data_IF_568329105752
#
_entry.id   IF_568329105752
#
_cell.length_a   1.000
_cell.length_b   1.000
_cell.length_c   1.000
_cell.angle_alpha   90.00
_cell.angle_beta   90.00
_cell.angle_gamma   90.00
#
_symmetry.space_group_name_H-M   'P 1'
#
loop_
_entity.id
_entity.type
_entity.pdbx_description
1 polymer ?
#
# COMPACT_ATOMS: atom_id res chain seq x y z
N UNK A 1 -9.62 6.85 -28.38
CA UNK A 1 -8.76 6.14 -27.07
C UNK A 1 -8.11 4.62 -28.29
N UNK A 2 -7.08 4.55 -28.07
CA UNK A 2 -6.57 2.67 -28.11
C UNK A 2 -5.98 2.02 -27.09
N UNK A 3 -6.70 1.11 -26.56
CA UNK A 3 -6.50 0.00 -25.80
C UNK A 3 -5.30 -0.83 -26.14
N UNK A 4 -4.07 -0.81 -25.74
CA UNK A 4 -3.25 -1.40 -25.81
C UNK A 4 -3.71 -3.04 -25.42
N UNK A 5 -3.60 -3.95 -26.44
CA UNK A 5 -4.33 -5.66 -26.79
C UNK A 5 -3.45 -6.16 -25.28
N UNK A 6 -1.97 -5.80 -24.71
CA UNK A 6 -1.42 -6.04 -23.44
C UNK A 6 -1.86 -6.06 -22.10
N UNK A 7 -3.48 -5.20 -22.09
CA UNK A 7 -3.92 -4.23 -20.94
C UNK A 7 -5.21 -5.52 -20.50
N UNK A 8 -4.91 -6.81 -19.53
CA UNK A 8 -5.77 -7.71 -19.08
C UNK A 8 -7.13 -6.91 -18.42
N UNK A 9 -6.67 -5.63 -17.72
CA UNK A 9 -7.44 -4.91 -16.32
C UNK A 9 -7.77 -3.80 -16.30
N UNK A 10 -7.40 -3.27 -17.54
CA UNK A 10 -7.52 -1.99 -18.47
C UNK A 10 -6.55 -0.99 -18.13
N UNK A 11 -6.61 0.19 -18.29
CA UNK A 11 -5.61 1.64 -18.94
C UNK A 11 -6.15 2.60 -18.06
N UNK A 12 -5.42 3.13 -17.78
CA UNK A 12 -5.56 5.01 -17.19
C UNK A 12 -4.70 5.20 -18.45
N UNK A 13 -5.64 6.67 -18.60
CA UNK A 13 -4.19 7.66 -19.63
C UNK A 13 -4.57 8.98 -19.02
N UNK A 14 -3.73 9.30 -18.28
CA UNK A 14 -3.39 10.71 -17.78
C UNK A 14 -2.67 11.66 -18.99
N UNK A 15 -3.34 12.54 -18.86
CA UNK A 15 -3.16 13.70 -20.09
C UNK A 15 -3.22 14.67 -19.18
N UNK A 16 -1.69 15.53 -18.95
CA UNK A 16 -1.21 16.84 -18.28
C UNK A 16 -2.33 17.75 -18.78
N UNK A 17 -2.79 18.93 -18.31
CA UNK A 17 -3.45 20.29 -18.76
C UNK A 17 -2.40 20.82 -19.52
N UNK A 18 -2.45 21.47 -20.56
CA UNK A 18 -1.86 22.49 -21.37
C UNK A 18 -1.84 23.65 -20.99
N UNK A 19 -0.75 24.76 -20.74
CA UNK A 19 -0.71 25.94 -20.49
C UNK A 19 -1.86 26.94 -21.56
N UNK A 20 -2.51 26.46 -22.55
CA UNK A 20 -2.70 27.24 -23.44
C UNK A 20 -4.49 27.19 -23.36
N UNK A 21 -4.54 26.19 -22.33
CA UNK A 21 -6.09 26.01 -21.58
C UNK A 21 -6.55 27.52 -20.89
N UNK A 22 -5.53 28.20 -20.75
CA UNK A 22 -5.94 29.68 -19.78
C UNK A 22 -5.37 30.69 -20.81
N UNK A 23 -6.23 31.58 -20.77
CA UNK A 23 -5.73 32.91 -21.46
C UNK A 23 -4.91 34.23 -20.65
N UNK A 24 -4.79 33.50 -19.06
CA UNK A 24 -3.74 34.15 -18.53
C UNK A 24 -3.68 33.28 -17.27
N UNK A 25 -2.46 33.60 -16.52
CA UNK A 25 -2.00 32.64 -15.65
C UNK A 25 -2.62 32.43 -14.46
N UNK A 26 -2.43 31.40 -14.00
CA UNK A 26 -3.82 30.81 -12.61
C UNK A 26 -2.71 29.84 -11.46
N UNK A 27 -2.86 30.24 -10.15
CA UNK A 27 -2.51 29.59 -9.03
C UNK A 27 -3.04 29.13 -8.20
N UNK A 28 -3.11 28.04 -7.97
CA UNK A 28 -4.19 27.39 -6.52
C UNK A 28 -3.30 26.93 -6.05
N UNK A 29 -3.05 26.83 -4.56
CA UNK A 29 -2.43 26.56 -3.58
C UNK A 29 -3.03 26.36 -2.38
N UNK A 30 -2.65 25.26 -1.47
CA UNK A 30 -3.57 24.62 -0.27
C UNK A 30 -2.92 24.20 0.64
N UNK A 31 -3.36 24.48 1.90
CA UNK A 31 -2.21 24.18 3.31
C UNK A 31 -3.18 23.28 4.05
N UNK A 32 -3.18 22.32 4.29
CA UNK A 32 -4.04 21.56 5.02
C UNK A 32 -3.57 20.80 6.25
N UNK A 33 -3.97 20.25 7.19
CA UNK A 33 -3.73 19.20 8.63
C UNK A 33 -4.34 17.95 8.07
N UNK A 34 -4.07 17.04 8.32
CA UNK A 34 -4.97 15.47 8.17
C UNK A 34 -5.32 14.57 9.85
N UNK A 35 -6.02 15.02 9.72
CA UNK A 35 -6.56 13.48 11.19
C UNK A 35 -7.35 12.84 10.73
N UNK A 36 -7.56 11.74 11.58
CA UNK A 36 -8.49 10.57 11.14
C UNK A 36 -9.17 10.91 12.38
N UNK A 37 -10.91 10.55 11.99
CA UNK A 37 -11.72 10.81 12.35
C UNK A 37 -11.93 10.54 14.05
N UNK A 38 -11.05 9.36 14.31
CA UNK A 38 -11.34 8.34 15.34
C UNK A 38 -9.92 8.87 16.30
N UNK A 39 -9.27 9.53 15.75
CA UNK A 39 -7.83 10.20 17.19
C UNK A 39 -7.65 11.56 16.56
N UNK A 40 -8.58 12.64 16.60
CA UNK A 40 -8.19 14.07 16.71
C UNK A 40 -7.43 14.33 17.60
N UNK A 41 -6.14 13.92 17.59
CA UNK A 41 -4.78 14.66 18.49
C UNK A 41 -3.92 14.98 17.85
N UNK A 42 -3.52 16.77 17.96
CA UNK A 42 -2.23 17.28 17.76
C UNK A 42 -1.26 16.93 18.31
N UNK A 43 -0.81 16.39 19.69
CA UNK A 43 0.10 16.05 20.02
C UNK A 43 0.84 15.16 19.49
N UNK A 44 2.11 14.73 19.39
CA UNK A 44 2.87 13.79 19.23
C UNK A 44 3.08 13.04 20.09
N UNK A 45 3.03 11.61 19.82
CA UNK A 45 2.79 10.44 20.55
C UNK A 45 4.09 9.51 19.69
N UNK A 46 4.30 8.98 21.07
CA UNK A 46 5.76 7.93 21.38
C UNK A 46 5.38 7.01 19.85
N UNK A 47 5.96 6.68 18.99
CA UNK A 47 5.97 6.05 17.67
C UNK A 47 6.99 4.94 18.08
N UNK A 48 6.82 3.66 17.31
CA UNK A 48 7.76 2.93 16.84
C UNK A 48 9.28 2.94 17.16
N UNK A 49 10.00 2.01 18.10
CA UNK A 49 11.35 2.53 17.81
C UNK A 49 11.99 4.42 18.41
N UNK A 50 10.63 4.88 19.90
CA UNK A 50 11.00 6.04 20.49
C UNK A 50 10.74 7.21 19.38
N UNK A 51 10.66 7.16 18.29
CA UNK A 51 10.51 8.07 16.91
C UNK A 51 9.03 8.79 17.40
N UNK A 52 8.95 10.11 17.73
CA UNK A 52 8.19 10.38 18.15
C UNK A 52 7.07 11.15 16.82
N UNK A 53 5.75 10.73 16.53
CA UNK A 53 4.71 10.83 15.57
C UNK A 53 3.67 11.51 15.20
N UNK A 54 3.64 13.07 14.71
CA UNK A 54 2.67 13.88 14.98
C UNK A 54 1.23 12.83 14.12
N UNK A 55 0.28 12.84 14.70
CA UNK A 55 -1.17 11.86 14.10
C UNK A 55 -2.06 13.07 13.03
N UNK A 56 -1.29 14.36 13.03
CA UNK A 56 -1.75 15.63 12.63
C UNK A 56 -0.86 16.01 11.93
N UNK A 57 -0.19 15.71 10.75
CA UNK A 57 0.73 16.09 10.06
C UNK A 57 -0.12 17.00 8.63
N UNK A 58 1.06 18.57 8.70
CA UNK A 58 0.80 19.30 7.02
C UNK A 58 0.70 18.50 6.29
N UNK A 59 0.05 19.09 5.32
CA UNK A 59 0.06 18.81 3.83
C UNK A 59 -0.03 20.21 2.94
N UNK A 60 0.50 20.25 1.54
CA UNK A 60 0.02 21.32 0.88
C UNK A 60 -0.11 20.76 -0.82
N UNK A 61 -0.34 21.40 -1.59
CA UNK A 61 -0.60 21.51 -2.88
C UNK A 61 -0.71 22.56 -3.93
N UNK A 62 -0.12 22.46 -4.19
CA UNK A 62 0.03 23.90 -5.82
C UNK A 62 -0.51 23.48 -6.61
N UNK A 63 -0.90 24.09 -7.97
CA UNK A 63 -1.14 23.99 -9.14
C UNK A 63 -0.47 25.22 -9.76
N UNK A 64 -0.04 25.75 -10.52
CA UNK A 64 0.64 27.02 -11.24
C UNK A 64 0.27 26.84 -12.74
N UNK A 65 -0.90 27.47 -13.42
CA UNK A 65 -0.69 27.41 -15.13
C UNK A 65 -0.40 28.75 -15.36
N UNK A 66 0.82 28.83 -16.42
CA UNK A 66 0.97 29.92 -17.19
C UNK A 66 1.13 29.87 -18.53
N UNK A 67 0.59 30.82 -19.17
CA UNK A 67 0.80 30.73 -20.73
C UNK A 67 1.38 31.97 -20.91
N UNK A 68 2.99 32.05 -21.15
CA UNK A 68 3.60 32.98 -21.24
C UNK A 68 3.34 34.12 -21.97
N UNK A 69 2.96 33.66 -23.66
CA UNK A 69 2.42 34.13 -24.97
C UNK A 69 2.01 32.90 -25.52
N UNK A 70 1.31 33.75 -26.67
CA UNK A 70 0.73 32.19 -27.83
C UNK A 70 1.11 31.31 -28.00
N UNK A 71 2.95 31.58 -28.22
CA UNK A 71 3.25 30.01 -28.42
C UNK A 71 4.31 29.12 -27.27
N UNK A 72 4.02 29.89 -26.09
CA UNK A 72 4.97 29.52 -25.13
C UNK A 72 3.89 29.44 -23.48
N UNK A 73 4.21 28.01 -23.08
CA UNK A 73 3.63 28.54 -21.93
C UNK A 73 4.18 27.38 -21.02
N UNK A 74 3.70 27.55 -19.91
CA UNK A 74 3.95 25.78 -18.55
C UNK A 74 2.98 25.31 -17.82
N UNK A 75 2.91 24.49 -17.00
CA UNK A 75 2.04 24.26 -16.03
C UNK A 75 3.29 23.69 -14.79
N UNK A 76 2.95 24.04 -13.67
CA UNK A 76 3.67 23.50 -12.79
C UNK A 76 2.87 23.08 -11.32
N UNK A 77 2.74 21.52 -10.91
CA UNK A 77 1.62 21.22 -9.75
C UNK A 77 3.06 20.56 -8.85
N UNK A 78 2.57 20.15 -7.75
CA UNK A 78 3.21 19.63 -6.48
C UNK A 78 2.33 19.51 -5.26
N UNK A 79 2.64 18.48 -4.67
CA UNK A 79 2.22 18.62 -3.12
C UNK A 79 2.89 17.82 -2.24
N UNK A 80 2.94 17.62 -1.14
CA UNK A 80 3.21 16.89 0.20
C UNK A 80 2.10 16.32 0.72
N UNK A 81 1.64 15.19 0.68
CA UNK A 81 0.80 14.98 1.64
C UNK A 81 1.12 13.79 2.70
N UNK A 82 0.92 13.66 3.90
CA UNK A 82 0.87 12.80 5.31
C UNK A 82 0.09 11.77 5.68
N UNK A 83 -0.06 11.05 5.44
CA UNK A 83 -1.40 9.98 6.35
C UNK A 83 -0.48 9.16 7.40
N UNK A 84 -1.40 9.42 8.37
CA UNK A 84 -1.19 8.35 9.83
C UNK A 84 -2.18 7.44 9.88
N UNK A 85 -2.10 6.08 9.57
CA UNK A 85 -3.11 5.13 9.45
C UNK A 85 -2.83 4.00 11.07
N UNK A 86 -3.71 3.45 11.53
CA UNK A 86 -4.28 2.16 12.96
C UNK A 86 -3.91 1.05 11.74
N UNK A 87 -3.47 0.32 12.19
CA UNK A 87 -3.52 -1.07 11.70
C UNK A 87 -3.73 -2.05 12.87
N UNK A 88 -4.99 -2.02 13.30
CA UNK A 88 -5.91 -2.63 14.57
C UNK A 88 -6.51 -4.15 13.81
N UNK A 89 -6.40 -4.77 13.89
CA UNK A 89 -6.79 -6.49 13.56
C UNK A 89 -7.13 -7.25 14.40
N UNK A 90 -7.96 -8.04 14.38
CA UNK A 90 -8.51 -9.51 15.43
C UNK A 90 -8.01 -10.17 13.92
N UNK A 91 -7.65 -11.64 14.71
CA UNK A 91 -7.55 -13.09 13.84
C UNK A 91 -8.06 -13.96 14.20
N UNK A 92 -8.76 -15.04 14.18
CA UNK A 92 -9.18 -16.10 14.71
C UNK A 92 -8.98 -17.28 13.59
N UNK A 93 -8.51 -18.52 14.05
CA UNK A 93 -8.54 -19.50 14.11
C UNK A 93 -9.63 -20.54 14.21
N UNK A 94 -10.44 -21.31 13.72
CA UNK A 94 -11.19 -21.85 14.12
C UNK A 94 -11.28 -23.46 13.10
N UNK A 95 -11.67 -24.51 14.04
CA UNK A 95 -11.06 -25.86 13.83
C UNK A 95 -12.56 -26.73 13.46
N UNK A 96 -12.49 -27.53 12.78
CA UNK A 96 -13.99 -27.79 12.09
C UNK A 96 -14.96 -27.47 11.37
N UNK A 97 -14.60 -25.96 10.73
CA UNK A 97 -14.93 -25.56 10.14
C UNK A 97 -14.68 -25.31 8.71
N UNK A 98 -15.52 -25.79 7.74
CA UNK A 98 -15.19 -25.38 5.89
C UNK A 98 -14.69 -26.54 5.57
N UNK A 99 -13.37 -26.59 4.72
CA UNK A 99 -12.76 -26.69 4.29
C UNK A 99 -11.16 -26.97 5.30
N UNK A 100 -11.04 -26.12 5.85
CA UNK A 100 -10.01 -26.27 7.14
C UNK A 100 -10.25 -27.89 7.79
N UNK A 101 -8.77 -28.63 7.64
CA UNK A 101 -9.03 -29.67 7.86
C UNK A 101 -8.67 -29.37 9.30
N UNK A 102 -8.96 -30.32 10.50
CA UNK A 102 -8.28 -30.39 11.94
C UNK A 102 -6.88 -31.17 11.81
N UNK A 103 -7.16 -32.00 10.61
CA UNK A 103 -5.48 -32.54 11.00
C UNK A 103 -5.11 -33.66 12.41
N UNK A 104 -3.76 -33.98 12.30
CA UNK A 104 -3.80 -35.23 13.18
C UNK A 104 -3.76 -34.71 14.96
N UNK A 105 -3.35 -33.14 15.03
CA UNK A 105 -3.61 -32.40 16.04
C UNK A 105 -4.61 -32.23 16.54
N UNK A 106 -5.83 -32.26 15.74
CA UNK A 106 -6.88 -31.79 16.38
C UNK A 106 -8.29 -33.15 15.94
N UNK A 107 -8.15 -33.88 16.08
CA UNK A 107 -9.36 -35.17 15.65
C UNK A 107 -10.06 -35.13 16.20
N UNK A 108 -10.68 -34.18 17.23
CA UNK A 108 -11.60 -34.37 17.83
C UNK A 108 -12.77 -33.68 17.48
N UNK A 109 -12.59 -32.55 16.73
CA UNK A 109 -13.17 -31.77 15.70
C UNK A 109 -14.06 -32.15 14.97
N UNK A 110 -15.39 -31.64 14.55
CA UNK A 110 -16.40 -32.01 13.08
C UNK A 110 -16.48 -30.69 12.87
N UNK A 111 -17.27 -30.67 11.70
CA UNK A 111 -17.90 -29.03 10.99
C UNK A 111 -19.04 -29.01 11.93
N UNK A 112 -19.86 -29.57 12.71
CA UNK A 112 -21.03 -29.69 12.96
C UNK A 112 -20.53 -29.11 14.86
N UNK A 113 -19.36 -29.27 15.38
CA UNK A 113 -18.61 -29.14 16.62
C UNK A 113 -17.49 -28.01 16.52
N UNK A 114 -17.70 -27.11 15.82
CA UNK A 114 -16.59 -25.96 15.31
C UNK A 114 -15.46 -25.51 16.94
N UNK A 115 -14.72 -25.39 17.11
CA UNK A 115 -13.77 -24.42 18.61
C UNK A 115 -13.03 -23.31 18.13
N UNK A 116 -12.69 -22.62 18.56
CA UNK A 116 -11.73 -21.59 18.30
C UNK A 116 -10.28 -21.84 19.02
N UNK A 117 -9.28 -22.53 18.08
CA UNK A 117 -7.96 -23.24 18.11
C UNK A 117 -6.58 -22.06 18.01
N UNK A 118 -7.18 -20.52 17.71
CA UNK A 118 -6.13 -19.20 17.99
C UNK A 118 -6.82 -18.34 17.99
N UNK A 119 -6.58 -17.00 18.47
CA UNK A 119 -7.39 -15.79 18.57
C UNK A 119 -5.59 -14.94 18.62
N UNK A 120 -5.81 -13.85 17.67
CA UNK A 120 -4.45 -13.01 17.67
C UNK A 120 -5.27 -11.26 17.64
N UNK A 121 -4.58 -10.95 18.27
CA UNK A 121 -4.86 -9.22 18.55
C UNK A 121 -3.32 -8.81 18.21
N UNK A 122 -3.91 -7.90 16.98
CA UNK A 122 -2.67 -7.08 16.14
C UNK A 122 -2.87 -5.66 16.47
N UNK A 123 -1.89 -4.93 16.55
CA UNK A 123 -2.10 -2.99 16.75
C UNK A 123 -0.82 -3.05 16.04
N UNK A 124 -1.13 -1.64 15.66
CA UNK A 124 0.20 -1.28 14.69
C UNK A 124 -0.17 0.16 14.27
N UNK A 125 0.89 0.88 13.57
CA UNK A 125 0.92 1.88 13.14
C UNK A 125 1.38 2.24 11.86
N UNK A 126 0.95 3.15 10.87
CA UNK A 126 1.24 3.42 9.66
C UNK A 126 1.41 4.97 9.19
N UNK A 127 2.36 5.40 8.78
CA UNK A 127 3.07 6.47 8.43
C UNK A 127 3.32 6.29 7.30
N UNK A 128 2.92 7.18 6.09
CA UNK A 128 2.61 7.70 4.75
C UNK A 128 3.01 8.82 4.12
N UNK A 129 4.02 8.45 3.95
CA UNK A 129 4.38 10.20 3.23
C UNK A 129 4.44 10.08 1.43
N UNK A 130 3.69 10.82 0.86
CA UNK A 130 3.76 11.20 -0.68
C UNK A 130 4.34 12.62 -1.34
N UNK A 131 5.13 12.09 -1.84
CA UNK A 131 5.82 13.63 -2.67
C UNK A 131 5.23 14.03 -4.37
N UNK A 132 5.17 14.45 -4.85
CA UNK A 132 4.46 14.99 -6.34
C UNK A 132 4.65 16.01 -6.84
N UNK A 133 5.28 15.75 -7.94
CA UNK A 133 5.91 16.85 -8.66
C UNK A 133 5.30 16.68 -10.44
N UNK A 134 4.70 17.54 -10.92
CA UNK A 134 4.52 17.86 -12.20
C UNK A 134 4.90 19.17 -12.73
N UNK A 135 5.38 18.66 -14.20
CA UNK A 135 5.66 20.16 -15.08
C UNK A 135 5.60 19.47 -16.28
N UNK A 136 4.84 20.71 -17.27
CA UNK A 136 4.72 20.64 -18.72
C UNK A 136 5.60 21.78 -19.31
N UNK A 137 6.30 22.05 -20.36
CA UNK A 137 6.48 22.92 -21.12
C UNK A 137 5.91 22.94 -22.66
N UNK A 138 4.85 23.78 -23.05
CA UNK A 138 4.39 23.55 -23.94
C UNK A 138 4.90 24.78 -25.09
N UNK A 139 5.06 24.24 -26.47
CA UNK A 139 5.48 25.10 -26.95
C UNK A 139 4.90 24.80 -28.39
N UNK A 140 4.40 26.18 -29.06
CA UNK A 140 3.96 26.16 -30.46
C UNK A 140 4.56 26.64 -31.52
N UNK A 141 4.93 26.14 -32.25
CA UNK A 141 5.79 26.49 -33.28
C UNK A 141 5.26 26.87 -34.53
N UNK A 142 4.17 26.58 -34.95
CA UNK A 142 2.79 26.80 -36.22
C UNK A 142 1.87 26.81 -34.95
N UNK A 143 1.22 27.10 -35.96
CA UNK A 143 -0.84 27.59 -35.60
C UNK A 143 -1.60 26.05 -35.53
N UNK A 144 -0.88 25.10 -36.22
CA UNK A 144 -1.33 23.44 -35.85
C UNK A 144 -0.66 22.70 -35.00
N UNK A 145 1.13 23.35 -35.08
CA UNK A 145 1.49 22.26 -33.92
C UNK A 145 1.95 22.46 -32.85
N UNK A 146 2.47 21.80 -31.75
CA UNK A 146 2.34 21.78 -30.07
C UNK A 146 3.64 20.49 -30.15
N UNK A 147 4.47 21.31 -29.44
CA UNK A 147 5.37 20.60 -28.68
C UNK A 147 5.05 20.20 -27.46
N UNK A 148 5.58 18.96 -26.67
CA UNK A 148 5.03 19.53 -25.04
C UNK A 148 6.13 18.42 -24.38
N UNK A 149 6.76 18.63 -23.18
CA UNK A 149 7.83 18.12 -22.72
C UNK A 149 7.20 18.60 -21.43
N UNK A 150 6.29 16.90 -20.69
CA UNK A 150 6.45 16.55 -19.86
C UNK A 150 7.39 16.19 -18.61
N UNK A 151 7.24 16.24 -17.42
CA UNK A 151 8.02 15.07 -15.71
C UNK A 151 7.23 15.13 -15.42
N UNK A 152 6.95 14.08 -14.79
CA UNK A 152 6.10 13.44 -13.51
C UNK A 152 7.27 12.90 -12.83
N UNK A 153 7.24 13.64 -11.20
CA UNK A 153 8.03 12.46 -10.08
C UNK A 153 7.35 12.32 -8.85
N UNK A 154 7.51 11.05 -8.63
CA UNK A 154 6.29 10.97 -6.92
C UNK A 154 7.36 10.65 -6.34
N UNK A 155 7.17 10.12 -5.08
CA UNK A 155 7.90 9.39 -4.12
C UNK A 155 7.20 9.15 -2.61
N UNK A 156 6.93 7.87 -2.71
CA UNK A 156 6.13 7.54 -1.83
C UNK A 156 6.84 6.98 -0.55
N UNK A 157 7.45 6.91 0.88
CA UNK A 157 7.53 6.85 1.69
C UNK A 157 6.94 6.49 3.10
N UNK A 158 6.58 4.98 2.96
CA UNK A 158 6.01 4.28 4.63
C UNK A 158 6.78 4.01 5.31
N UNK A 159 6.34 4.16 6.86
CA UNK A 159 6.89 3.85 7.86
C UNK A 159 6.05 3.10 8.55
N UNK A 160 6.34 1.90 9.33
CA UNK A 160 5.07 1.15 9.91
C UNK A 160 5.44 0.09 11.11
N UNK A 161 4.73 -0.08 11.65
CA UNK A 161 5.21 -1.44 13.05
C UNK A 161 4.04 -1.73 13.61
N UNK A 162 3.73 -3.41 13.58
CA UNK A 162 2.56 -3.48 14.36
C UNK A 162 3.13 -4.76 15.14
N UNK A 163 2.86 -5.04 15.91
CA UNK A 163 2.84 -5.25 17.38
C UNK A 163 1.70 -6.92 17.49
N UNK A 164 1.67 -8.50 17.42
CA UNK A 164 0.74 -9.37 17.47
C UNK A 164 0.90 -10.14 18.35
N UNK A 165 -0.17 -10.09 19.15
CA UNK A 165 -0.46 -11.38 20.21
C UNK A 165 -1.33 -12.28 19.87
N UNK A 166 -0.16 -13.51 19.95
CA UNK A 166 -1.60 -14.50 19.27
C UNK A 166 -1.89 -16.00 20.48
N UNK A 167 -2.75 -16.24 21.06
CA UNK A 167 -2.81 -17.42 21.52
C UNK A 167 -3.32 -18.43 21.19
N UNK A 168 -2.67 -19.06 20.98
CA UNK A 168 -2.61 -20.96 20.71
C UNK A 168 -3.09 -21.99 21.76
N UNK A 169 -3.71 -22.69 21.63
CA UNK A 169 -4.52 -23.40 22.58
C UNK A 169 -3.89 -25.27 22.62
N UNK A 170 -3.30 -25.12 21.28
CA UNK A 170 -2.10 -26.27 21.49
C UNK A 170 -2.68 -27.43 21.25
N UNK A 171 -4.12 -27.85 21.67
CA UNK A 171 -4.57 -29.06 21.71
C UNK A 171 -6.37 -29.21 22.81
N UNK A 172 -6.82 -29.61 22.07
CA UNK A 172 -8.35 -29.86 23.08
C UNK A 172 -8.41 -30.94 23.27
N UNK A 173 -9.42 -31.53 24.31
CA UNK A 173 -9.58 -33.15 24.61
C UNK A 173 -11.07 -32.96 24.44
N UNK A 174 -11.98 -34.07 24.05
CA UNK A 174 -13.30 -34.32 23.67
C UNK A 174 -13.94 -33.58 24.88
N UNK A 175 -15.18 -32.92 25.00
CA UNK A 175 -15.84 -32.34 26.11
C UNK A 175 -15.60 -31.18 27.04
N UNK A 176 -13.91 -30.39 26.11
CA UNK A 176 -13.06 -29.26 26.32
C UNK A 176 -13.66 -27.86 25.57
N UNK A 177 -14.94 -28.41 24.74
CA UNK A 177 -14.78 -27.23 23.69
C UNK A 177 -16.50 -27.37 22.95
N UNK A 178 -16.56 -25.85 23.04
CA UNK A 178 -17.88 -25.93 22.02
C UNK A 178 -18.01 -24.02 21.11
N UNK A 179 -18.88 -24.26 20.24
CA UNK A 179 -18.51 -22.91 19.62
C UNK A 179 -18.44 -21.81 20.45
N UNK A 180 -18.74 -21.76 21.59
CA UNK A 180 -18.73 -20.76 22.74
C UNK A 180 -17.28 -20.33 23.75
N UNK A 181 -16.62 -21.56 23.84
CA UNK A 181 -15.82 -21.71 24.76
C UNK A 181 -15.30 -23.02 24.39
N UNK A 182 -13.22 -22.43 24.42
CA UNK A 182 -12.49 -23.70 24.31
C UNK A 182 -11.57 -23.72 25.48
N UNK A 183 -11.03 -24.72 25.70
CA UNK A 183 -10.31 -25.07 27.19
C UNK A 183 -9.02 -26.14 26.30
N UNK A 184 -7.92 -25.56 26.22
CA UNK A 184 -6.80 -25.49 25.88
C UNK A 184 -6.49 -26.91 26.63
N UNK A 185 -5.86 -28.48 26.36
CA UNK A 185 -5.03 -29.14 26.75
C UNK A 185 -4.03 -28.41 27.77
N UNK A 186 -3.55 -28.96 28.75
CA UNK A 186 -2.69 -28.35 30.45
C UNK A 186 -1.56 -28.53 29.50
N UNK A 187 -0.58 -27.54 29.56
CA UNK A 187 1.04 -27.26 29.06
C UNK A 187 0.81 -27.38 27.30
N UNK A 188 -0.15 -27.56 26.64
CA UNK A 188 0.27 -27.98 25.27
C UNK A 188 -0.20 -26.61 24.15
N UNK A 189 -0.87 -25.41 25.08
CA UNK A 189 -0.81 -24.10 24.66
C UNK A 189 0.98 -23.47 24.60
N UNK A 190 0.53 -22.35 23.62
CA UNK A 190 1.59 -21.30 23.27
C UNK A 190 1.27 -19.87 22.94
N UNK A 191 1.77 -18.83 23.54
CA UNK A 191 1.75 -17.40 23.51
C UNK A 191 2.36 -16.80 22.10
N UNK A 192 2.32 -16.51 21.31
CA UNK A 192 3.59 -15.93 20.27
C UNK A 192 3.23 -14.24 19.84
N UNK A 193 4.33 -13.63 20.73
CA UNK A 193 4.33 -12.28 20.28
C UNK A 193 5.04 -12.07 19.70
N UNK A 194 4.89 -11.21 17.97
CA UNK A 194 5.08 -10.77 16.77
C UNK A 194 5.26 -9.45 16.49
N UNK A 195 6.20 -8.79 16.02
CA UNK A 195 6.72 -7.67 15.61
C UNK A 195 6.81 -7.84 14.31
N UNK A 196 6.00 -6.79 13.08
CA UNK A 196 6.12 -6.41 11.88
C UNK A 196 6.64 -5.36 11.54
N UNK A 197 7.57 -4.72 10.99
CA UNK A 197 8.11 -3.43 10.88
C UNK A 197 8.78 -3.09 9.38
N UNK A 198 8.78 -1.71 8.86
CA UNK A 198 9.26 -1.96 8.32
C UNK A 198 9.32 -0.50 7.16
N UNK A 199 10.89 0.17 6.80
CA UNK A 199 10.67 1.02 5.86
C UNK A 199 10.64 0.95 4.51
N UNK A 200 9.54 1.39 3.44
CA UNK A 200 9.57 1.58 2.03
C UNK A 200 9.69 3.19 1.47
N UNK A 201 10.16 2.92 0.65
CA UNK A 201 10.64 3.63 -0.57
C UNK A 201 10.37 3.80 -1.90
N UNK A 202 9.23 4.29 -2.52
CA UNK A 202 9.26 4.40 -4.06
C UNK A 202 9.08 5.32 -4.39
N UNK A 203 10.13 5.75 -5.59
CA UNK A 203 10.40 6.60 -6.64
C UNK A 203 9.90 6.36 -8.06
N UNK A 204 9.24 7.58 -8.56
CA UNK A 204 9.18 7.45 -9.90
C UNK A 204 9.52 8.35 -10.79
N UNK A 205 9.76 8.40 -12.08
CA UNK A 205 10.26 9.05 -12.59
C UNK A 205 9.63 9.42 -13.72
N UNK A 206 8.92 9.72 -15.06
CA UNK A 206 8.18 10.05 -15.96
C UNK A 206 8.35 11.12 -17.06
N UNK A 207 9.70 11.41 -17.30
CA UNK A 207 9.40 12.25 -18.80
C UNK A 207 9.20 12.09 -20.06
N UNK A 208 8.45 12.18 -20.53
CA UNK A 208 7.76 12.53 -21.96
C UNK A 208 7.81 13.77 -23.04
N UNK A 209 7.87 13.58 -24.47
CA UNK A 209 7.76 14.11 -25.31
C UNK A 209 6.93 13.81 -26.62
N UNK A 210 6.48 15.34 -25.98
CA UNK A 210 5.12 14.80 -27.41
C UNK A 210 5.29 15.57 -28.01
N UNK A 211 4.59 15.45 -29.61
CA UNK A 211 4.24 16.45 -30.76
C UNK A 211 3.33 16.23 -31.57
N UNK A 212 2.23 17.57 -31.26
CA UNK A 212 0.34 17.23 -32.07
C UNK A 212 0.68 17.82 -32.89
N UNK A 213 0.17 17.57 -34.06
CA UNK A 213 -0.28 18.35 -35.19
C UNK A 213 -2.20 18.18 -35.06
N UNK A 214 -2.61 19.15 -34.94
CA UNK A 214 -4.34 19.37 -34.99
C UNK A 214 -4.63 20.38 -36.60
N UNK A 215 -4.49 19.55 -37.46
CA UNK A 215 -4.84 20.25 -38.77
C UNK A 215 -6.00 20.08 -39.23
N UNK A 216 -6.99 20.86 -40.34
CA UNK A 216 -8.07 20.73 -40.24
C UNK A 216 -8.68 19.00 -40.91
N UNK A 217 -7.71 18.77 -41.48
CA UNK A 217 -8.19 17.50 -42.11
C UNK A 217 -6.81 16.68 -41.64
N UNK A 218 -5.90 16.72 -41.09
CA UNK A 218 -5.00 15.88 -40.99
C UNK A 218 -4.75 16.32 -39.72
N UNK A 219 -4.77 15.31 -38.51
CA UNK A 219 -4.80 15.20 -37.01
C UNK A 219 -3.20 14.12 -37.05
N UNK A 220 -2.11 14.31 -36.08
CA UNK A 220 -1.09 13.60 -36.19
C UNK A 220 -0.45 13.81 -34.32
N UNK A 221 -0.13 12.41 -33.89
CA UNK A 221 0.49 13.10 -32.46
C UNK A 221 1.77 11.43 -32.66
N UNK A 222 2.86 12.34 -32.21
CA UNK A 222 4.24 11.55 -31.94
C UNK A 222 4.77 11.86 -30.02
N UNK A 223 5.53 10.55 -30.03
CA UNK A 223 5.84 10.83 -28.72
C UNK A 223 6.84 10.00 -28.00
N UNK A 224 7.69 10.38 -27.41
CA UNK A 224 8.54 9.30 -26.71
C UNK A 224 8.52 9.30 -25.31
N UNK A 225 8.44 8.49 -24.15
CA UNK A 225 8.17 8.28 -23.24
C UNK A 225 9.34 7.63 -22.31
N UNK A 226 9.67 7.98 -21.37
CA UNK A 226 10.80 6.89 -20.36
C UNK A 226 10.20 7.09 -19.20
N UNK A 227 10.02 5.73 -18.23
CA UNK A 227 9.77 5.34 -16.80
C UNK A 227 10.56 4.96 -15.91
N UNK A 228 11.05 5.18 -14.74
CA UNK A 228 11.52 4.62 -14.47
C UNK A 228 11.21 4.47 -12.88
N UNK A 229 10.99 3.36 -12.21
CA UNK A 229 9.97 3.20 -10.91
C UNK A 229 11.38 2.86 -10.10
N UNK A 230 11.47 2.74 -8.95
CA UNK A 230 12.49 2.40 -8.14
C UNK A 230 11.94 2.06 -6.67
N UNK A 231 11.92 0.54 -6.23
CA UNK A 231 11.21 0.56 -4.74
C UNK A 231 12.70 -0.07 -4.02
N UNK A 232 12.92 0.80 -2.25
CA UNK A 232 13.55 0.03 -1.67
C UNK A 232 13.09 0.38 -0.70
N UNK A 233 13.78 -1.29 0.01
CA UNK A 233 13.23 -1.63 1.71
C UNK A 233 14.53 -1.03 2.32
N UNK A 234 13.95 -0.17 3.52
CA UNK A 234 15.23 0.52 4.05
C UNK A 234 15.51 -0.13 5.54
N UNK A 235 15.22 -1.32 6.02
CA UNK A 235 15.29 -1.67 7.05
C UNK A 235 16.70 -2.07 7.33
N UNK A 236 17.62 -2.74 6.76
CA UNK A 236 19.25 -3.16 6.92
C UNK A 236 20.37 -1.34 7.30
N UNK A 237 20.02 -0.68 6.40
CA UNK A 237 20.50 0.64 6.43
C UNK A 237 20.10 1.74 7.83
N UNK A 238 18.80 1.08 8.40
CA UNK A 238 18.37 2.11 9.95
C UNK A 238 18.88 0.94 10.99
N UNK A 239 19.29 -0.28 10.93
CA UNK A 239 19.99 -1.20 11.47
C UNK A 239 18.39 -1.89 12.47
N UNK A 240 17.60 -1.86 11.40
CA UNK A 240 16.08 -2.43 12.12
C UNK A 240 16.10 -4.27 11.56
N UNK A 241 15.36 -5.28 12.73
CA UNK A 241 14.76 -6.14 11.91
C UNK A 241 13.30 -5.97 11.68
N UNK A 242 13.14 -6.00 10.23
CA UNK A 242 11.51 -6.64 9.76
C UNK A 242 10.71 -7.11 10.69
N UNK A 243 11.33 -8.48 10.90
CA UNK A 243 10.63 -8.80 11.85
C UNK A 243 11.02 -9.72 13.21
N UNK A 244 10.66 -9.68 14.27
CA UNK A 244 10.90 -10.21 15.17
C UNK A 244 9.70 -11.22 15.78
N UNK A 245 9.92 -12.12 16.92
CA UNK A 245 9.41 -13.31 17.15
C UNK A 245 9.93 -13.85 18.58
N UNK A 246 8.73 -13.63 19.70
CA UNK A 246 9.12 -14.93 21.07
C UNK A 246 8.14 -15.45 21.46
N UNK A 247 8.66 -16.63 21.87
CA UNK A 247 7.81 -17.62 21.61
C UNK A 247 7.45 -17.78 23.86
N UNK A 248 5.93 -17.61 24.03
CA UNK A 248 6.29 -18.94 25.33
C UNK A 248 5.20 -20.01 25.01
N UNK A 249 5.84 -21.24 25.29
CA UNK A 249 5.53 -22.66 25.27
C UNK A 249 4.84 -22.83 26.70
N UNK A 250 4.70 -24.12 26.66
CA UNK A 250 3.83 -24.68 27.74
C UNK A 250 3.18 -23.89 28.53
N UNK A 251 2.17 -23.46 27.94
CA UNK A 251 1.27 -22.53 28.96
C UNK A 251 -0.41 -23.14 28.23
N UNK A 252 -0.96 -23.08 29.60
CA UNK A 252 -2.97 -23.83 29.06
C UNK A 252 -3.51 -22.27 29.20
N UNK A 253 -4.44 -22.63 27.79
CA UNK A 253 -4.81 -21.51 26.84
C UNK A 253 -6.78 -21.88 26.87
N UNK A 254 -7.41 -20.76 27.58
CA UNK A 254 -9.10 -21.30 27.32
C UNK A 254 -9.51 -19.65 27.16
N UNK A 255 -10.82 -20.07 25.87
CA UNK A 255 -11.40 -18.92 25.72
C UNK A 255 -12.93 -18.87 26.24
N UNK A 256 -13.33 -17.97 26.48
CA UNK A 256 -14.46 -18.40 27.38
C UNK A 256 -15.53 -17.02 26.96
N UNK A 257 -16.90 -17.33 26.78
CA UNK A 257 -17.86 -16.30 26.27
C UNK A 257 -17.72 -15.93 24.88
N UNK A 258 -17.55 -16.63 24.01
CA UNK A 258 -16.81 -16.18 22.61
C UNK A 258 -18.40 -15.71 22.07
N UNK A 259 -18.44 -14.18 21.69
CA UNK A 259 -19.18 -13.20 20.71
C UNK A 259 -18.49 -13.00 19.49
N UNK A 260 -19.98 -13.34 18.77
CA UNK A 260 -19.23 -12.43 16.87
C UNK A 260 -17.68 -12.73 17.05
N UNK A 261 -17.19 -13.95 17.18
CA UNK A 261 -16.04 -14.85 16.82
C UNK A 261 -14.70 -14.30 17.85
N UNK A 262 -14.95 -13.34 18.87
CA UNK A 262 -14.20 -12.95 19.78
C UNK A 262 -14.56 -13.35 21.19
N UNK A 263 -13.23 -14.11 21.59
CA UNK A 263 -13.71 -14.55 23.65
C UNK A 263 -13.96 -12.88 24.33
N UNK A 264 -14.34 -13.17 25.07
CA UNK A 264 -14.60 -11.52 25.75
C UNK A 264 -13.58 -12.25 26.96
N UNK A 265 -13.31 -13.37 27.18
CA UNK A 265 -12.25 -13.24 28.90
C UNK A 265 -11.21 -14.80 27.92
N UNK A 266 -10.18 -14.36 28.05
CA UNK A 266 -8.96 -15.02 27.54
C UNK A 266 -8.33 -15.74 29.16
N UNK A 267 -7.88 -16.91 29.61
CA UNK A 267 -7.45 -17.12 30.36
C UNK A 267 -6.48 -18.06 30.19
N UNK A 268 -5.40 -17.63 30.40
CA UNK A 268 -3.75 -18.04 30.46
C UNK A 268 -3.14 -18.37 31.53
N UNK A 269 -2.87 -19.80 32.03
CA UNK A 269 -2.05 -20.14 33.02
C UNK A 269 -0.81 -21.07 32.66
N UNK A 270 0.29 -21.09 33.67
CA UNK A 270 1.57 -21.62 33.76
C UNK A 270 1.09 -23.36 33.63
N UNK A 271 1.90 -24.09 32.67
CA UNK A 271 1.58 -25.23 32.30
C UNK A 271 1.61 -26.16 32.95
N UNK A 272 3.07 -25.94 34.43
CA UNK A 272 3.81 -26.50 35.25
C UNK A 272 2.81 -26.57 36.82
N UNK A 273 2.75 -25.28 36.80
CA UNK A 273 1.95 -24.94 38.03
C UNK A 273 0.61 -24.51 38.10
N UNK A 274 -0.04 -24.07 37.37
CA UNK A 274 -1.21 -23.89 37.07
C UNK A 274 -1.61 -22.58 37.28
N UNK A 275 -0.87 -21.84 37.92
CA UNK A 275 -1.21 -20.37 38.03
C UNK A 275 -0.90 -19.55 36.91
N UNK A 276 -2.29 -18.31 37.04
CA UNK A 276 -2.30 -17.62 36.26
C UNK A 276 -1.31 -16.71 35.52
N UNK A 277 -0.87 -16.06 34.37
CA UNK A 277 0.33 -15.77 33.86
C UNK A 277 -0.32 -15.06 33.07
N UNK A 278 0.21 -13.40 33.29
CA UNK A 278 0.00 -12.49 32.64
C UNK A 278 1.15 -12.61 31.02
N UNK A 279 0.12 -12.94 30.11
CA UNK A 279 0.79 -13.07 28.56
C UNK A 279 1.35 -11.85 28.05
N UNK A 280 1.06 -10.33 28.76
CA UNK A 280 1.72 -9.30 28.21
C UNK A 280 3.50 -9.01 28.96
N UNK A 281 3.50 -9.90 29.67
CA UNK A 281 5.30 -10.00 30.04
C UNK A 281 6.42 -10.68 29.58
N UNK A 282 6.70 -9.79 28.76
CA UNK A 282 7.46 -10.37 28.08
C UNK A 282 8.91 -11.21 28.97
N UNK A 283 9.10 -11.44 30.28
CA UNK A 283 10.13 -11.87 30.86
C UNK A 283 10.26 -13.27 31.06
N UNK A 284 8.72 -14.14 30.16
CA UNK A 284 8.68 -15.62 29.97
C UNK A 284 8.57 -16.06 28.74
N UNK A 285 9.03 -14.73 27.71
CA UNK A 285 9.11 -15.22 26.40
C UNK A 285 10.69 -15.44 25.86
N UNK A 286 10.99 -16.57 25.20
CA UNK A 286 12.47 -16.87 24.48
C UNK A 286 12.14 -16.23 23.00
N UNK A 287 12.88 -15.46 22.58
CA UNK A 287 13.32 -15.13 21.26
C UNK A 287 13.54 -16.17 20.22
N UNK A 288 12.77 -16.09 19.30
CA UNK A 288 12.51 -17.30 18.21
C UNK A 288 12.93 -17.22 16.98
N UNK A 289 12.91 -15.60 16.30
CA UNK A 289 13.62 -15.47 15.43
C UNK A 289 13.38 -13.55 15.45
N UNK A 290 14.86 -13.35 14.46
CA UNK A 290 14.45 -12.07 14.02
C UNK A 290 15.01 -11.91 12.54
N UNK A 291 14.38 -10.90 11.75
CA UNK A 291 14.92 -11.33 10.08
C UNK A 291 14.58 -9.78 10.09
N UNK A 292 15.40 -9.60 8.96
CA UNK A 292 15.49 -8.36 8.04
C UNK A 292 15.46 -8.37 6.25
N UNK A 293 15.02 -7.82 5.66
CA UNK A 293 15.34 -7.75 4.68
C UNK A 293 15.67 -6.45 3.68
N UNK A 294 16.38 -6.53 2.75
CA UNK A 294 16.48 -4.79 2.03
C UNK A 294 16.06 -5.28 0.77
N UNK A 295 14.57 -5.61 0.28
CA UNK A 295 14.20 -6.00 -1.26
C UNK A 295 14.97 -4.54 -2.34
N UNK A 296 15.07 -4.80 -2.97
CA UNK A 296 15.32 -3.67 -4.28
C UNK A 296 14.61 -3.94 -5.11
N UNK A 297 13.78 -3.36 -6.07
CA UNK A 297 13.08 -3.47 -7.68
C UNK A 297 13.08 -1.79 -8.41
N UNK A 298 13.97 -2.39 -9.63
CA UNK A 298 14.08 -0.76 -10.43
C UNK A 298 13.22 -1.88 -11.73
N UNK A 299 12.43 -1.06 -12.06
CA UNK A 299 11.48 -1.08 -13.44
C UNK A 299 11.36 0.10 -13.84
N UNK A 300 11.99 -0.54 -15.39
CA UNK A 300 12.40 0.92 -16.40
C UNK A 300 11.56 0.47 -18.15
N UNK A 301 10.54 1.42 -18.21
CA UNK A 301 9.56 1.37 -19.27
C UNK A 301 10.24 2.82 -20.65
N UNK A 302 10.57 2.21 -21.21
CA UNK A 302 10.63 3.46 -23.00
C UNK A 302 9.36 2.97 -23.61
N UNK A 303 8.81 3.87 -24.17
CA UNK A 303 7.54 4.34 -25.49
C UNK A 303 7.95 4.89 -25.97
N UNK A 304 7.63 4.13 -27.34
CA UNK A 304 7.69 5.75 -28.72
C UNK A 304 6.10 4.96 -28.91
N UNK A 305 5.17 6.10 -29.77
CA UNK A 305 4.11 6.10 -30.71
C UNK A 305 4.22 7.23 -31.20
N UNK A 306 3.26 6.68 -32.55
CA UNK A 306 3.17 7.52 -33.49
C UNK A 306 1.65 7.33 -33.81
N UNK A 307 0.52 8.52 -33.97
CA UNK A 307 -1.00 8.48 -34.40
C UNK A 307 -0.90 9.23 -35.35
N UNK A 308 -1.68 9.22 -36.91
CA UNK A 308 -2.26 9.73 -37.43
C UNK A 308 -3.78 9.58 -38.29
N UNK A 309 -4.17 10.86 -38.02
CA UNK A 309 -5.76 10.75 -38.53
C UNK A 309 -6.30 11.25 -39.54
N UNK A 310 -7.20 10.99 -40.22
CA UNK A 310 -7.63 11.37 -42.01
C UNK A 310 -9.30 11.92 -41.32
N UNK A 311 -9.69 12.88 -41.43
CA UNK A 311 -10.87 12.65 -41.60
C UNK A 311 -11.23 12.95 -43.19
N UNK A 312 -12.17 12.08 -43.72
CA UNK A 312 -12.59 12.11 -45.30
C UNK A 312 -13.89 12.47 -45.45
N UNK A 313 -14.48 13.58 -46.22
CA UNK A 313 -15.71 14.14 -45.94
C UNK A 313 -16.22 13.26 -47.39
N UNK A 314 -16.89 12.02 -47.23
CA UNK A 314 -18.08 11.14 -48.34
C UNK A 314 -18.92 11.66 -48.20
N UNK A 315 -20.04 10.27 -48.80
CA UNK A 315 -21.37 10.50 -48.56
C UNK A 315 -21.80 10.01 -46.96
N UNK A 316 -20.77 9.76 -46.18
CA UNK A 316 -21.20 9.38 -44.70
C UNK A 316 -19.55 9.75 -44.26
N UNK A 317 -19.44 11.06 -43.31
CA UNK A 317 -18.09 11.23 -42.98
C UNK A 317 -17.52 10.09 -42.03
N UNK A 318 -16.19 10.01 -42.40
CA UNK A 318 -15.83 8.79 -42.05
C UNK A 318 -13.94 9.29 -41.71
N UNK A 319 -14.00 8.63 -40.39
CA UNK A 319 -12.63 9.02 -39.82
C UNK A 319 -11.60 7.90 -39.75
N UNK A 320 -10.40 7.97 -40.51
CA UNK A 320 -9.20 7.44 -40.69
C UNK A 320 -8.01 7.37 -39.69
N UNK A 321 -8.09 5.92 -39.31
CA UNK A 321 -6.74 6.29 -38.27
C UNK A 321 -5.75 5.08 -38.48
N UNK A 322 -4.52 5.42 -38.27
CA UNK A 322 -2.99 4.49 -38.33
C UNK A 322 -2.51 4.84 -37.17
N UNK A 323 -1.62 3.79 -36.34
CA UNK A 323 -0.85 4.09 -35.50
C UNK A 323 0.20 3.39 -35.39
N UNK A 324 1.33 3.43 -34.70
CA UNK A 324 2.42 2.44 -34.42
C UNK A 324 2.58 2.73 -32.82
N UNK A 325 2.78 1.65 -32.04
CA UNK A 325 3.65 1.71 -30.34
C UNK A 325 4.35 0.47 -30.10
N UNK A 326 5.17 1.30 -29.59
CA UNK A 326 6.52 0.31 -29.35
C UNK A 326 6.95 1.01 -27.74
N UNK A 327 6.77 -0.43 -26.94
CA UNK A 327 7.52 -0.35 -25.27
C UNK A 327 8.48 -1.27 -25.17
N UNK A 328 9.70 -1.17 -24.77
CA UNK A 328 10.26 -1.92 -23.68
C UNK A 328 10.40 -1.54 -22.34
N UNK A 329 10.47 -3.11 -21.48
CA UNK A 329 10.63 -2.55 -20.14
C UNK A 329 11.66 -3.99 -19.64
N UNK A 330 12.41 -3.10 -18.85
CA UNK A 330 13.11 -3.94 -18.03
C UNK A 330 13.34 -3.74 -16.93
N UNK A 331 13.00 -4.81 -15.90
CA UNK A 331 12.74 -4.75 -14.53
C UNK A 331 13.87 -6.20 -13.90
N UNK A 332 14.41 -5.52 -12.81
CA UNK A 332 15.89 -5.73 -12.02
C UNK A 332 14.77 -5.94 -10.63
N UNK A 333 14.84 -7.08 -10.14
CA UNK A 333 14.34 -7.43 -8.76
C UNK A 333 15.78 -8.42 -7.73
N UNK A 334 16.25 -7.78 -6.71
CA UNK A 334 17.33 -7.90 -5.40
C UNK A 334 16.66 -7.91 -4.43
#
# INVERSE_FOLDING_TARGET
>A
MRWSGAALAGSVNMVPRSAFERSRPVFHGSVYVMMRDHRKQLHATPGPREDRRSKAPPGFDFSWVVPINKRFGFTLSGGRTTQFAGQDQVTNTWRGAGTVTNGTAFPHTTPDQPYLSTFAVRGGLKQTTRHSLSATLDFKFARSDTLSLSLQASRFEEDYLSQTLTFNVGGVLPGNFTPFSTRGTTALGDLVSGNAGGYRKNQTYLPTLRWRHDGPVWKAEAGAGYSRARYNGGDLERGYFANTSARRTGVTVAFDDIFYLRPNRITVNDGATGTPLDPYSLNHYAVTGAGSGQPENNDQQRTLFANVQRDVLWRVPVTLKAGLDRREGVRDLR
#
